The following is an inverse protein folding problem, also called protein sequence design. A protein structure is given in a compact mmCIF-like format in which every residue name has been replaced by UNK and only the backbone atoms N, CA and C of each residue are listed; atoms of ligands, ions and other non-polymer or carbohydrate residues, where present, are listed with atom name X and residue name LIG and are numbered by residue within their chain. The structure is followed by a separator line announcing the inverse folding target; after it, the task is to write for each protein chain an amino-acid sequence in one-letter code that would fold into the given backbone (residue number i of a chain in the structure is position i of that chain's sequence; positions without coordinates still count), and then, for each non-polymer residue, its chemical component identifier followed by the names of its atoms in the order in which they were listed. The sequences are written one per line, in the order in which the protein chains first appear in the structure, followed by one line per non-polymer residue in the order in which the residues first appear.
data_IF_060674948772
#
_entry.id   IF_060674948772
#
_cell.length_a   1.000
_cell.length_b   1.000
_cell.length_c   1.000
_cell.angle_alpha   90.00
_cell.angle_beta   90.00
_cell.angle_gamma   90.00
#
_symmetry.space_group_name_H-M   'P 1'
#
loop_
_entity.id
_entity.type
_entity.pdbx_description
1 polymer ?
#
# COMPACT_ATOMS: atom_id res chain seq x y z
N UNK A 1 59.65 3.96 34.14
CA UNK A 1 58.90 3.11 33.92
C UNK A 1 57.64 3.21 34.04
N UNK A 2 57.36 3.61 33.26
CA UNK A 2 55.57 4.36 33.30
C UNK A 2 54.63 4.52 32.15
N UNK A 3 54.58 3.41 31.21
CA UNK A 3 53.88 2.82 30.52
C UNK A 3 52.83 1.44 30.98
N UNK A 4 53.45 0.90 32.42
CA UNK A 4 52.96 0.07 32.65
C UNK A 4 51.21 -0.03 33.71
N UNK A 5 51.21 1.45 33.94
CA UNK A 5 50.30 1.47 34.63
C UNK A 5 48.54 2.20 34.22
N UNK A 6 48.45 1.93 32.51
CA UNK A 6 47.94 2.58 31.88
C UNK A 6 46.64 1.32 30.97
N UNK A 7 47.44 0.21 31.10
CA UNK A 7 47.20 -1.19 30.65
C UNK A 7 45.91 -1.75 31.77
N UNK A 8 46.22 -1.83 32.61
CA UNK A 8 45.71 -2.09 33.74
C UNK A 8 43.65 -1.49 33.84
N UNK A 9 44.14 -0.23 33.52
CA UNK A 9 42.72 0.34 33.40
C UNK A 9 41.73 0.19 32.65
N UNK A 10 41.90 -0.21 31.40
CA UNK A 10 41.11 -0.63 30.19
C UNK A 10 40.40 -2.07 30.02
N UNK A 11 40.62 -2.78 31.10
CA UNK A 11 40.42 -4.33 30.68
C UNK A 11 39.50 -4.26 31.85
N UNK A 12 39.05 -4.00 32.80
CA UNK A 12 37.55 -3.68 33.92
C UNK A 12 36.04 -3.66 33.07
N UNK A 13 35.73 -3.09 31.81
CA UNK A 13 35.01 -2.84 31.44
C UNK A 13 34.04 -3.18 30.54
N UNK A 14 34.14 -4.87 31.27
CA UNK A 14 33.68 -5.86 29.66
C UNK A 14 32.22 -6.10 30.62
N UNK A 15 31.04 -5.96 29.75
CA UNK A 15 30.01 -6.75 29.43
C UNK A 15 29.52 -6.18 27.69
N UNK A 16 29.05 -6.88 27.07
CA UNK A 16 28.46 -6.48 25.99
C UNK A 16 26.94 -5.44 26.15
N UNK A 17 26.03 -5.15 25.13
CA UNK A 17 26.86 -5.35 23.59
C UNK A 17 27.11 -4.48 22.35
N UNK A 18 27.35 -3.38 22.71
CA UNK A 18 28.08 -2.04 21.72
C UNK A 18 29.00 -1.93 21.01
N UNK A 19 30.00 -3.06 20.99
CA UNK A 19 31.40 -3.07 20.14
C UNK A 19 30.87 -3.49 18.23
N UNK A 20 29.75 -3.88 18.85
CA UNK A 20 29.62 -4.59 17.01
C UNK A 20 29.65 -2.91 15.84
N UNK A 21 28.82 -2.01 16.08
CA UNK A 21 28.29 -0.45 15.87
C UNK A 21 29.88 -0.60 15.04
N UNK A 22 30.83 -0.39 15.88
CA UNK A 22 31.80 0.80 15.40
C UNK A 22 32.47 -0.31 14.18
N UNK A 23 32.90 -1.63 14.40
CA UNK A 23 33.73 -2.14 13.66
C UNK A 23 32.97 -2.12 12.29
N UNK A 24 31.19 -2.33 12.12
CA UNK A 24 30.52 -2.04 11.26
C UNK A 24 30.64 -0.57 10.08
N UNK A 25 30.51 0.30 11.34
CA UNK A 25 30.96 1.76 10.50
C UNK A 25 32.15 1.87 9.74
N UNK A 26 33.00 1.31 10.02
CA UNK A 26 34.66 1.42 9.45
C UNK A 26 34.44 0.46 7.72
N UNK A 27 33.79 -0.98 8.33
CA UNK A 27 33.79 -1.45 7.08
C UNK A 27 32.95 -1.17 5.72
N UNK A 28 31.59 0.02 6.42
CA UNK A 28 31.04 0.57 5.87
C UNK A 28 31.33 1.74 4.81
N UNK A 29 32.64 2.38 5.11
CA UNK A 29 33.14 3.16 4.73
C UNK A 29 33.73 2.66 3.98
N UNK A 30 34.65 1.82 4.02
CA UNK A 30 35.80 1.22 3.11
C UNK A 30 34.98 0.30 2.11
N UNK A 31 33.73 -0.18 2.12
CA UNK A 31 32.62 -0.81 0.92
C UNK A 31 32.22 0.23 0.31
N UNK A 32 32.18 1.62 0.71
CA UNK A 32 31.41 2.59 -0.14
C UNK A 32 32.55 3.38 -1.33
N UNK A 33 34.00 3.47 -0.49
CA UNK A 33 34.95 3.84 -1.83
C UNK A 33 35.49 2.80 -2.51
N UNK A 34 35.19 1.68 -1.73
CA UNK A 34 35.62 0.57 -3.44
C UNK A 34 34.31 0.46 -3.91
N UNK A 35 33.33 0.34 -3.80
CA UNK A 35 31.74 0.24 -4.74
C UNK A 35 32.20 1.82 -5.85
N UNK A 36 32.08 2.51 -5.06
CA UNK A 36 32.71 3.64 -5.88
C UNK A 36 33.21 3.72 -7.19
N UNK A 37 34.80 2.92 -6.75
CA UNK A 37 35.85 2.58 -7.48
C UNK A 37 35.78 1.37 -8.76
N UNK A 38 34.62 0.74 -7.88
CA UNK A 38 34.10 -0.18 -8.74
C UNK A 38 32.74 0.06 -10.05
N UNK A 39 32.22 1.31 -9.97
CA UNK A 39 31.31 1.84 -10.54
C UNK A 39 32.37 2.28 -11.53
N UNK A 40 32.88 2.77 -11.52
CA UNK A 40 33.92 3.89 -12.53
C UNK A 40 34.67 2.67 -13.43
N UNK A 41 35.12 1.38 -12.77
CA UNK A 41 36.22 0.46 -13.69
C UNK A 41 34.83 0.01 -14.43
N UNK A 42 33.57 -0.91 -13.73
CA UNK A 42 32.53 -1.29 -14.46
C UNK A 42 31.91 -0.95 -15.47
N UNK A 43 31.94 0.78 -15.43
CA UNK A 43 31.22 1.18 -16.54
C UNK A 43 32.33 1.77 -17.81
N UNK A 44 34.14 1.38 -17.81
CA UNK A 44 34.57 1.46 -18.39
C UNK A 44 34.84 0.03 -19.17
N UNK A 45 34.83 -1.32 -18.63
CA UNK A 45 34.82 -2.31 -19.31
C UNK A 45 33.96 -3.01 -20.03
N UNK A 46 32.28 -2.39 -20.41
CA UNK A 46 31.63 -3.24 -20.88
C UNK A 46 31.06 -2.63 -22.25
N UNK A 47 32.19 -2.03 -22.69
CA UNK A 47 32.26 -1.63 -24.47
C UNK A 47 32.68 -3.04 -25.04
N UNK A 48 31.63 -3.28 -26.00
CA UNK A 48 31.71 -4.77 -27.53
C UNK A 48 31.67 -6.11 -26.77
N UNK A 49 30.55 -6.38 -26.41
CA UNK A 49 30.02 -7.89 -27.00
C UNK A 49 28.40 -7.47 -26.85
N UNK A 50 27.69 -8.20 -28.11
CA UNK A 50 26.55 -7.64 -28.32
C UNK A 50 25.81 -9.16 -28.30
N UNK A 51 25.84 -9.45 -26.94
CA UNK A 51 25.45 -11.12 -26.69
C UNK A 51 24.93 -10.90 -25.32
N UNK A 52 25.28 -9.96 -24.43
CA UNK A 52 25.47 -10.19 -22.58
C UNK A 52 24.19 -9.47 -22.19
N UNK A 53 23.55 -8.42 -23.14
CA UNK A 53 22.02 -8.02 -22.76
C UNK A 53 20.77 -9.03 -22.69
N UNK A 54 20.77 -9.87 -23.42
CA UNK A 54 19.97 -11.02 -23.58
C UNK A 54 19.79 -11.88 -22.47
N UNK A 55 21.23 -11.96 -22.07
CA UNK A 55 20.64 -12.70 -20.85
C UNK A 55 20.74 -12.20 -19.57
N UNK A 56 21.14 -11.21 -19.05
CA UNK A 56 20.11 -9.82 -18.25
C UNK A 56 18.85 -10.03 -18.18
N UNK A 57 18.03 -9.99 -19.29
CA UNK A 57 16.70 -10.16 -20.04
C UNK A 57 16.16 -11.74 -19.59
N UNK A 58 17.05 -12.45 -19.98
CA UNK A 58 16.87 -13.97 -19.64
C UNK A 58 16.54 -14.42 -18.57
N UNK A 59 17.31 -13.96 -17.22
CA UNK A 59 17.61 -13.98 -16.17
C UNK A 59 16.44 -13.68 -15.45
N UNK A 60 15.81 -12.07 -15.64
CA UNK A 60 15.14 -11.18 -15.01
C UNK A 60 13.76 -11.65 -15.39
N UNK A 61 13.30 -12.39 -16.57
CA UNK A 61 12.56 -12.99 -16.71
C UNK A 61 12.09 -14.50 -15.99
N UNK A 62 12.85 -14.81 -16.40
CA UNK A 62 13.05 -16.41 -15.72
C UNK A 62 13.34 -16.12 -13.92
N UNK A 63 13.48 -14.89 -13.72
CA UNK A 63 13.60 -14.86 -12.09
C UNK A 63 12.13 -14.70 -11.88
N UNK A 64 11.20 -13.81 -12.65
CA UNK A 64 9.76 -13.67 -12.51
C UNK A 64 8.86 -14.56 -12.53
N UNK A 65 9.41 -15.47 -13.69
CA UNK A 65 9.09 -16.11 -13.96
C UNK A 65 8.88 -17.48 -12.25
N UNK A 66 9.66 -17.81 -11.60
CA UNK A 66 9.98 -18.32 -10.84
C UNK A 66 9.04 -17.93 -9.62
N UNK A 67 9.00 -16.51 -9.19
CA UNK A 67 7.88 -15.89 -8.46
C UNK A 67 6.78 -15.98 -8.91
N UNK A 68 6.39 -15.39 -10.28
CA UNK A 68 5.05 -15.94 -10.39
C UNK A 68 4.74 -17.46 -10.01
N UNK A 69 5.23 -18.57 -10.33
CA UNK A 69 5.19 -20.06 -10.27
C UNK A 69 5.09 -19.88 -8.60
N UNK A 70 5.85 -19.77 -7.98
CA UNK A 70 5.70 -19.76 -6.47
C UNK A 70 4.37 -18.75 -5.73
N UNK A 71 4.02 -17.78 -6.41
CA UNK A 71 2.92 -16.92 -5.97
C UNK A 71 1.89 -18.04 -6.63
N UNK A 72 1.46 -18.14 -7.47
CA UNK A 72 0.49 -19.63 -7.73
C UNK A 72 0.91 -20.45 -6.97
N UNK A 73 1.45 -21.49 -6.47
CA UNK A 73 1.66 -22.40 -5.31
C UNK A 73 1.24 -22.10 -3.81
N UNK A 74 1.43 -21.11 -3.18
CA UNK A 74 1.01 -20.52 -2.57
C UNK A 74 -0.70 -20.61 -2.82
N UNK A 75 -1.33 -19.85 -3.90
CA UNK A 75 -2.51 -19.89 -3.88
C UNK A 75 -3.33 -21.19 -4.11
N UNK A 76 -2.69 -22.21 -4.09
CA UNK A 76 -3.30 -23.26 -3.74
C UNK A 76 -3.56 -23.99 -2.62
N UNK A 77 -2.39 -23.85 -1.51
CA UNK A 77 -2.08 -24.09 -0.29
C UNK A 77 -2.85 -23.30 1.03
N UNK A 78 -3.90 -22.42 0.07
CA UNK A 78 -5.22 -22.02 0.76
C UNK A 78 -6.64 -22.10 0.04
N UNK A 79 -6.67 -23.58 0.35
CA UNK A 79 -8.22 -23.31 0.01
C UNK A 79 -8.75 -23.56 1.08
N UNK A 80 -10.13 -22.79 1.54
CA UNK A 80 -11.42 -22.13 1.21
C UNK A 80 -11.67 -21.36 1.83
N UNK A 81 -12.09 -19.70 1.24
CA UNK A 81 -13.87 -19.64 1.51
C UNK A 81 -13.90 -18.36 0.46
N UNK A 82 -14.90 -18.88 -0.33
CA UNK A 82 -15.78 -17.85 -0.86
C UNK A 82 -15.45 -16.29 -1.10
N UNK A 83 -14.77 -16.05 -2.47
CA UNK A 83 -15.16 -14.75 -3.04
C UNK A 83 -16.17 -14.94 -4.33
N UNK A 84 -17.21 -14.34 -3.53
CA UNK A 84 -18.43 -13.61 -4.10
C UNK A 84 -18.24 -12.58 -5.27
N UNK A 85 -18.02 -12.47 -6.36
CA UNK A 85 -17.98 -11.78 -7.22
C UNK A 85 -19.83 -11.25 -7.67
N UNK A 86 -20.22 -9.86 -7.21
CA UNK A 86 -20.99 -9.13 -7.90
C UNK A 86 -20.21 -8.55 -9.36
N UNK A 87 -20.38 -9.36 -9.82
CA UNK A 87 -20.50 -8.41 -11.65
C UNK A 87 -22.10 -8.02 -11.48
N UNK A 88 -22.17 -6.87 -12.33
CA UNK A 88 -23.14 -6.40 -12.45
C UNK A 88 -24.59 -6.76 -13.04
N UNK A 89 -25.86 -7.00 -12.23
CA UNK A 89 -26.56 -7.24 -13.08
C UNK A 89 -28.03 -6.44 -12.38
N UNK A 90 -28.80 -5.80 -12.75
CA UNK A 90 -30.19 -5.42 -12.61
C UNK A 90 -31.37 -6.52 -12.18
N UNK A 91 -32.66 -6.91 -11.36
CA UNK A 91 -33.13 -7.99 -11.23
C UNK A 91 -32.86 -9.07 -10.61
N UNK A 92 -33.51 -9.23 -9.09
CA UNK A 92 -34.66 -9.42 -8.37
C UNK A 92 -34.78 -10.87 -7.98
N UNK A 93 -35.24 -10.57 -6.80
CA UNK A 93 -35.80 -11.65 -5.98
C UNK A 93 -35.34 -12.92 -5.77
N UNK A 94 -34.46 -12.89 -4.42
CA UNK A 94 -34.63 -13.93 -3.39
C UNK A 94 -35.10 -13.06 -1.61
N UNK A 95 -36.06 -13.62 -1.10
CA UNK A 95 -36.17 -12.91 -0.16
C UNK A 95 -36.02 -13.23 0.93
N UNK A 96 -35.20 -12.48 1.79
CA UNK A 96 -34.93 -12.34 3.31
C UNK A 96 -34.02 -13.76 3.75
N UNK A 97 -32.85 -13.29 3.86
CA UNK A 97 -32.51 -13.78 5.03
C UNK A 97 -30.80 -13.46 4.88
N UNK A 98 -30.23 -12.39 5.32
CA UNK A 98 -29.46 -11.84 5.90
C UNK A 98 -29.32 -10.56 6.42
N UNK A 99 -29.89 -10.92 7.48
CA UNK A 99 -29.27 -9.33 8.51
C UNK A 99 -27.82 -8.57 8.19
N UNK A 100 -28.60 -7.02 7.90
CA UNK A 100 -27.62 -6.18 7.33
C UNK A 100 -26.20 -6.60 7.35
N UNK A 101 -25.43 -7.00 6.48
CA UNK A 101 -24.23 -7.16 5.72
C UNK A 101 -23.69 -5.32 5.82
N UNK A 102 -23.15 -4.94 7.29
CA UNK A 102 -23.28 -3.42 7.21
C UNK A 102 -21.79 -3.37 6.96
N UNK A 103 -21.68 -3.62 5.46
CA UNK A 103 -20.32 -3.15 4.43
C UNK A 103 -20.16 -2.19 5.07
N UNK A 104 -18.59 -2.08 5.23
CA UNK A 104 -18.00 -1.19 6.15
C UNK A 104 -17.49 -0.28 4.85
N UNK A 105 -18.65 0.72 4.75
CA UNK A 105 -18.38 1.35 3.70
C UNK A 105 -16.89 2.67 4.03
N UNK A 106 -15.81 2.73 3.64
CA UNK A 106 -14.81 3.72 3.78
C UNK A 106 -15.15 5.20 3.09
N UNK A 107 -16.72 5.83 4.05
CA UNK A 107 -16.88 6.97 3.48
C UNK A 107 -16.33 7.76 2.66
N UNK A 108 -14.79 8.35 3.61
CA UNK A 108 -13.71 9.04 3.00
C UNK A 108 -13.15 8.54 1.51
N UNK A 109 -13.33 7.85 1.03
CA UNK A 109 -13.19 7.45 -0.92
C UNK A 109 -14.36 7.59 -1.08
N UNK A 110 -15.03 7.17 -0.96
CA UNK A 110 -16.40 7.25 -1.66
C UNK A 110 -16.97 8.71 -1.67
N UNK A 111 -16.83 9.45 -0.20
CA UNK A 111 -17.37 10.73 -0.95
C UNK A 111 -16.39 11.70 -1.73
N UNK A 112 -14.59 11.64 -1.50
CA UNK A 112 -14.09 11.63 -2.38
C UNK A 112 -14.37 11.94 -3.67
N UNK A 113 -15.27 10.11 -4.64
CA UNK A 113 -15.53 10.06 -5.72
C UNK A 113 -16.62 10.77 -6.04
N UNK A 114 -17.63 10.99 -5.31
CA UNK A 114 -19.15 12.02 -5.19
C UNK A 114 -18.14 13.36 -5.78
N UNK A 115 -17.59 13.99 -4.64
CA UNK A 115 -17.39 15.30 -5.26
C UNK A 115 -15.90 15.16 -5.97
N UNK A 116 -15.50 14.79 -6.42
CA UNK A 116 -14.27 15.16 -7.55
C UNK A 116 -14.94 15.68 -8.33
N UNK A 117 -16.42 16.07 -8.91
CA UNK A 117 -16.58 16.94 -10.18
C UNK A 117 -16.97 18.39 -8.90
N UNK A 118 -17.49 18.08 -8.21
CA UNK A 118 -17.97 19.54 -7.42
C UNK A 118 -17.55 20.83 -7.15
N UNK A 119 -17.44 22.11 -7.40
CA UNK A 119 -16.84 22.95 -7.66
C UNK A 119 -16.70 23.41 -6.36
N UNK A 120 -17.30 23.26 -5.62
CA UNK A 120 -16.94 23.42 -4.01
C UNK A 120 -16.86 21.64 -3.00
N UNK A 121 -15.57 21.03 -3.79
CA UNK A 121 -14.73 19.87 -3.41
C UNK A 121 -15.08 19.94 -1.61
N UNK A 122 -14.38 20.78 -0.96
CA UNK A 122 -14.35 20.75 0.64
C UNK A 122 -15.97 20.60 1.18
N UNK A 123 -16.66 21.73 1.07
CA UNK A 123 -18.16 21.58 1.27
C UNK A 123 -18.64 20.46 1.25
N UNK A 124 -18.46 19.38 -0.34
CA UNK A 124 -19.29 18.51 -0.84
C UNK A 124 -18.84 17.44 -0.16
N UNK A 125 -17.97 17.58 0.16
CA UNK A 125 -17.07 16.28 1.05
C UNK A 125 -17.18 16.28 2.67
N UNK A 126 -17.74 17.48 3.12
CA UNK A 126 -18.08 17.27 4.93
C UNK A 126 -19.64 16.89 4.89
N UNK A 127 -20.64 17.41 3.54
CA UNK A 127 -21.55 17.13 3.79
C UNK A 127 -22.05 15.63 3.12
N UNK A 128 -21.25 15.57 2.33
CA UNK A 128 -21.44 13.85 2.04
C UNK A 128 -20.96 12.81 3.31
N UNK A 129 -20.08 13.11 4.36
CA UNK A 129 -19.27 12.13 5.43
C UNK A 129 -20.80 12.04 6.37
N UNK A 130 -21.23 13.76 6.27
CA UNK A 130 -22.10 13.07 7.12
C UNK A 130 -23.33 12.52 6.87
N UNK A 131 -23.91 12.70 6.07
CA UNK A 131 -24.44 11.57 5.47
C UNK A 131 -24.72 10.16 4.96
N UNK A 132 -23.34 10.21 4.62
CA UNK A 132 -22.51 8.32 4.72
C UNK A 132 -22.59 7.80 6.49
N UNK A 133 -22.49 8.74 7.07
CA UNK A 133 -22.19 8.52 8.77
C UNK A 133 -23.68 8.10 9.25
N UNK A 134 -24.64 8.75 8.46
CA UNK A 134 -26.23 8.33 8.99
C UNK A 134 -26.50 7.00 8.22
N UNK A 135 -26.26 7.24 6.64
CA UNK A 135 -27.09 5.92 5.98
C UNK A 135 -25.88 4.85 5.38
N UNK A 136 -24.49 5.04 6.10
CA UNK A 136 -23.47 4.14 5.16
C UNK A 136 -23.42 3.33 3.95
N UNK A 137 -24.03 4.46 2.88
CA UNK A 137 -24.39 4.57 1.39
C UNK A 137 -24.18 5.83 1.00
N UNK A 138 -23.54 5.50 -0.18
CA UNK A 138 -23.12 6.83 -0.91
C UNK A 138 -23.31 6.21 -2.26
N UNK A 139 -24.48 7.28 -3.09
CA UNK A 139 -24.64 6.59 -4.64
C UNK A 139 -23.27 6.96 -5.75
N UNK A 140 -23.28 5.71 -6.34
CA UNK A 140 -22.38 5.95 -7.69
C UNK A 140 -22.27 7.34 -8.32
N UNK A 141 -21.19 7.50 -8.83
CA UNK A 141 -21.20 8.82 -9.67
C UNK A 141 -20.70 9.59 -9.24
N UNK A 142 -21.23 10.78 -10.18
CA UNK A 142 -20.64 12.49 -9.32
C UNK A 142 -21.49 13.33 -9.18
N UNK A 143 -23.18 12.89 -10.29
CA UNK A 143 -24.43 13.57 -10.25
C UNK A 143 -25.37 12.68 -9.99
N UNK A 144 -26.59 13.06 -9.30
CA UNK A 144 -27.86 12.26 -9.22
C UNK A 144 -27.71 10.72 -8.92
N UNK A 145 -28.26 9.57 -9.56
CA UNK A 145 -28.26 8.25 -8.91
C UNK A 145 -28.71 8.35 -7.26
N UNK A 146 -29.58 8.89 -6.57
CA UNK A 146 -29.91 8.72 -5.65
C UNK A 146 -31.05 8.04 -4.99
N UNK A 147 -31.70 7.36 -5.94
CA UNK A 147 -32.31 6.07 -6.05
C UNK A 147 -31.64 4.84 -5.47
N UNK A 148 -30.01 5.41 -5.62
CA UNK A 148 -29.51 3.80 -5.35
C UNK A 148 -28.84 3.43 -3.26
N UNK A 149 -29.46 4.91 -3.07
CA UNK A 149 -29.46 4.77 -1.86
C UNK A 149 -30.75 5.85 -1.03
N UNK A 150 -31.79 4.81 -1.06
CA UNK A 150 -33.10 6.04 -0.35
C UNK A 150 -32.87 6.74 1.12
N UNK A 151 -31.50 6.08 1.67
CA UNK A 151 -31.51 6.98 3.27
C UNK A 151 -31.27 8.54 2.44
N UNK A 152 -30.03 8.10 1.29
CA UNK A 152 -29.32 9.25 1.72
C UNK A 152 -30.22 10.40 1.13
N UNK A 153 -30.98 10.07 0.15
CA UNK A 153 -31.96 11.15 -1.01
C UNK A 153 -33.17 11.24 0.42
N UNK A 154 -33.28 10.87 1.00
CA UNK A 154 -34.84 11.56 2.12
C UNK A 154 -34.04 12.64 3.38
N UNK A 155 -32.55 13.08 3.37
CA UNK A 155 -32.10 13.38 4.00
C UNK A 155 -32.22 15.14 3.69
N UNK A 156 -32.91 15.74 4.83
CA UNK A 156 -33.13 17.18 4.31
C UNK A 156 -32.52 18.01 5.09
N UNK A 157 -32.52 19.40 4.89
CA UNK A 157 -31.94 20.76 6.07
C UNK A 157 -33.64 21.09 6.67
N UNK A 158 -33.14 21.36 7.51
CA UNK A 158 -34.31 22.58 8.28
C UNK A 158 -35.49 23.17 6.97
N UNK A 159 -34.40 23.54 6.38
CA UNK A 159 -35.14 24.33 4.62
C UNK A 159 -35.79 23.42 3.97
N UNK A 160 -36.52 22.05 4.38
CA UNK A 160 -36.41 21.12 3.06
C UNK A 160 -35.72 21.03 1.99
N UNK A 161 -34.66 22.05 1.94
CA UNK A 161 -33.90 20.92 0.75
C UNK A 161 -32.52 20.22 1.04
N UNK A 162 -32.56 19.22 0.21
CA UNK A 162 -31.51 18.53 0.30
C UNK A 162 -30.12 18.98 0.74
N UNK A 163 -30.15 17.68 1.71
CA UNK A 163 -29.01 18.22 2.57
C UNK A 163 -27.44 17.61 1.95
N UNK A 164 -27.88 16.16 1.24
CA UNK A 164 -26.94 15.51 0.75
C UNK A 164 -26.60 15.77 -0.88
N UNK A 165 -24.98 16.04 -0.75
CA UNK A 165 -25.05 16.03 -2.59
C UNK A 165 -25.32 15.71 -3.63
#
# INVERSE_FOLDING_TARGET
MDLLLSISLFSCFFSAPFCFFFFVSFFFVCYCLRLFWFSVVVLQVMGRWDGVRWWQQLFFLLLVAILLIQALLHASAFSNNANSLPNMNEGSDTVALTKKYHKKINCKYACSRRCRKASRKKVCERACKTCCKKCHCVPPGTYGHKSACPCYAKLKTHGNKLKCP
#
